data_IF_428080970899
#
_entry.id   IF_428080970899
#
_cell.length_a   1.000
_cell.length_b   1.000
_cell.length_c   1.000
_cell.angle_alpha   90.00
_cell.angle_beta   90.00
_cell.angle_gamma   90.00
#
_symmetry.space_group_name_H-M   'P 1'
#
loop_
_entity.id
_entity.type
_entity.pdbx_description
1 polymer ?
#
# COMPACT_ATOMS: atom_id res chain seq x y z
N UNK A 1 -15.36 25.11 39.13
CA UNK A 1 -15.52 24.55 37.53
C UNK A 1 -14.36 24.36 37.11
N UNK A 2 -13.54 22.47 37.19
CA UNK A 2 -12.47 22.67 36.19
C UNK A 2 -13.02 21.94 35.14
N UNK A 3 -12.38 22.94 33.73
CA UNK A 3 -12.82 22.06 32.52
C UNK A 3 -11.83 20.99 32.09
N UNK A 4 -12.54 19.54 32.24
CA UNK A 4 -12.04 18.23 31.80
C UNK A 4 -11.08 18.50 30.76
N UNK A 5 -9.89 18.24 30.46
CA UNK A 5 -9.25 17.78 29.27
C UNK A 5 -9.63 17.08 28.29
N UNK A 6 -10.12 17.39 27.45
CA UNK A 6 -10.19 16.47 26.37
C UNK A 6 -8.77 15.83 25.44
N UNK A 7 -8.59 14.71 25.85
CA UNK A 7 -7.58 13.92 25.37
C UNK A 7 -7.91 13.47 24.05
N UNK A 8 -7.29 14.48 23.25
CA UNK A 8 -7.28 14.12 21.43
C UNK A 8 -6.66 13.08 21.54
N UNK A 9 -6.88 12.11 20.24
CA UNK A 9 -6.00 10.85 19.81
C UNK A 9 -5.36 11.71 18.98
N UNK A 10 -4.01 11.52 18.99
CA UNK A 10 -2.89 12.22 18.20
C UNK A 10 -1.92 11.08 17.34
N UNK A 11 -2.60 9.69 17.36
CA UNK A 11 -1.93 8.76 16.91
C UNK A 11 -1.42 9.26 15.52
N UNK A 12 -2.31 9.71 14.84
CA UNK A 12 -2.41 10.72 13.07
C UNK A 12 -1.38 11.27 13.11
N UNK A 13 -0.25 11.33 14.23
CA UNK A 13 1.04 11.73 13.96
C UNK A 13 1.88 11.83 14.17
N UNK A 14 1.63 9.94 14.09
CA UNK A 14 2.90 8.68 14.54
C UNK A 14 3.57 8.43 12.96
N UNK A 15 3.95 9.10 12.44
CA UNK A 15 4.65 8.87 11.25
C UNK A 15 5.23 7.27 11.08
N UNK A 16 5.51 6.72 9.66
CA UNK A 16 6.38 5.71 9.47
C UNK A 16 7.80 6.54 9.24
N UNK A 17 8.18 6.13 10.36
CA UNK A 17 10.11 6.61 9.76
C UNK A 17 10.54 5.65 9.45
N UNK A 18 10.65 4.53 9.12
CA UNK A 18 11.52 3.31 9.14
C UNK A 18 10.72 3.03 7.66
N UNK A 19 12.29 2.15 6.58
CA UNK A 19 11.92 2.13 5.14
C UNK A 19 10.52 1.19 4.88
N UNK A 20 9.40 1.78 4.90
CA UNK A 20 8.16 0.79 5.12
C UNK A 20 7.83 0.27 3.29
N UNK A 21 8.22 0.64 3.11
CA UNK A 21 8.23 0.10 1.06
C UNK A 21 9.21 -1.11 1.16
N UNK A 22 10.23 -1.48 2.14
CA UNK A 22 10.89 -2.85 2.15
C UNK A 22 11.00 -4.01 2.45
N UNK A 23 9.26 -3.92 3.36
CA UNK A 23 8.22 -4.90 3.90
C UNK A 23 7.74 -5.90 2.07
N UNK A 24 7.40 -4.81 1.16
CA UNK A 24 7.36 -5.50 -0.24
C UNK A 24 8.43 -6.47 -0.80
N UNK A 25 8.65 -7.43 -1.26
CA UNK A 25 9.94 -7.98 -1.57
C UNK A 25 10.53 -7.20 -2.80
N UNK A 26 9.91 -6.92 -3.65
CA UNK A 26 10.41 -6.41 -5.04
C UNK A 26 11.55 -5.05 -4.52
N UNK A 27 11.03 -4.66 -3.73
CA UNK A 27 11.84 -3.22 -3.23
C UNK A 27 12.57 -2.97 -1.79
N UNK A 28 12.87 -4.39 -1.77
CA UNK A 28 13.66 -4.73 0.10
C UNK A 28 15.34 -3.79 0.06
N UNK A 29 15.46 -3.67 -1.03
CA UNK A 29 17.32 -3.60 -1.14
C UNK A 29 16.82 -2.12 -1.90
N UNK A 30 15.88 -1.55 -1.70
CA UNK A 30 16.02 -0.12 -2.32
C UNK A 30 16.17 0.90 -1.18
N UNK A 31 17.22 1.27 -1.44
CA UNK A 31 17.63 2.68 -0.21
C UNK A 31 16.59 4.08 -0.63
N UNK A 32 16.12 4.53 0.33
CA UNK A 32 15.41 5.90 0.60
C UNK A 32 15.85 6.82 -0.51
N UNK A 33 16.71 7.67 -0.51
CA UNK A 33 17.21 8.28 -1.72
C UNK A 33 16.52 8.19 -3.12
N UNK A 34 16.55 6.78 -3.44
CA UNK A 34 15.82 5.93 -4.64
C UNK A 34 14.77 6.31 -4.71
N UNK A 35 14.46 5.44 -3.49
CA UNK A 35 12.74 5.34 -3.00
C UNK A 35 11.96 6.53 -3.27
N UNK A 36 12.46 7.50 -3.00
CA UNK A 36 11.85 8.94 -2.58
C UNK A 36 11.79 9.63 -3.90
N UNK A 37 12.44 9.19 -4.65
CA UNK A 37 12.96 10.07 -6.24
C UNK A 37 11.53 9.74 -6.63
N UNK A 38 11.27 11.36 -7.22
CA UNK A 38 9.90 10.69 -8.22
C UNK A 38 10.11 10.14 -9.46
N UNK A 39 10.84 10.13 -10.10
CA UNK A 39 10.99 9.67 -11.72
C UNK A 39 11.54 7.85 -11.16
N UNK A 40 12.08 7.51 -10.15
CA UNK A 40 12.07 5.96 -9.92
C UNK A 40 10.60 5.51 -9.78
N UNK A 41 10.01 6.56 -8.88
CA UNK A 41 8.06 6.34 -8.73
C UNK A 41 7.41 5.94 -9.28
N UNK A 42 7.75 7.28 -10.66
CA UNK A 42 6.93 7.27 -11.96
C UNK A 42 7.37 5.72 -12.84
N UNK A 43 8.20 5.20 -12.45
CA UNK A 43 8.99 4.53 -13.67
C UNK A 43 8.63 2.77 -13.06
N UNK A 44 8.07 2.76 -11.85
CA UNK A 44 8.10 1.69 -10.60
C UNK A 44 6.34 1.57 -10.89
N UNK A 45 5.45 2.69 -11.13
CA UNK A 45 4.21 2.53 -11.15
C UNK A 45 3.59 1.54 -11.89
N UNK A 46 3.16 0.80 -10.77
CA UNK A 46 1.78 -0.06 -11.21
C UNK A 46 0.80 0.19 -11.96
N UNK A 47 0.48 -0.56 -12.72
CA UNK A 47 -0.35 0.03 -14.16
C UNK A 47 -1.20 -0.95 -14.10
N UNK A 48 -0.79 -2.83 -14.13
CA UNK A 48 -1.09 -3.61 -14.64
C UNK A 48 -1.85 -4.53 -13.64
N UNK A 49 -3.15 -5.00 -14.11
CA UNK A 49 -3.27 -6.02 -12.53
C UNK A 49 -2.14 -7.27 -12.59
N UNK A 50 -1.96 -7.83 -13.59
CA UNK A 50 -0.91 -8.64 -12.90
C UNK A 50 0.44 -8.11 -12.84
N UNK A 51 0.71 -7.34 -12.46
CA UNK A 51 1.94 -6.20 -11.97
C UNK A 51 1.55 -6.32 -10.23
N UNK A 52 0.38 -5.89 -10.22
CA UNK A 52 -0.40 -6.19 -8.41
C UNK A 52 -0.62 -7.28 -8.11
N UNK A 53 -1.18 -8.61 -9.02
CA UNK A 53 -0.54 -9.64 -8.60
C UNK A 53 0.60 -10.54 -7.74
N UNK A 54 1.28 -10.11 -8.89
CA UNK A 54 2.72 -10.28 -8.66
C UNK A 54 3.29 -9.80 -7.88
N UNK A 55 3.35 -8.76 -7.14
CA UNK A 55 3.60 -8.00 -5.98
C UNK A 55 3.34 -8.61 -4.54
N UNK A 56 2.26 -8.91 -4.83
CA UNK A 56 1.43 -9.57 -3.75
C UNK A 56 1.23 -11.17 -3.63
N UNK A 57 1.97 -11.72 -4.39
CA UNK A 57 2.32 -13.50 -4.11
C UNK A 57 3.14 -13.93 -2.85
N UNK A 58 4.27 -13.13 -2.41
CA UNK A 58 4.46 -13.59 -1.16
C UNK A 58 4.31 -12.28 0.25
N UNK A 59 2.99 -11.88 -0.31
CA UNK A 59 3.28 -10.82 1.02
C UNK A 59 1.75 -10.81 1.52
N UNK A 60 0.09 -11.31 0.77
CA UNK A 60 -0.61 -11.30 1.55
C UNK A 60 -1.04 -12.82 1.32
N UNK A 61 -2.28 -13.76 2.37
CA UNK A 61 -2.50 -15.08 2.03
C UNK A 61 -2.94 -15.24 0.07
N UNK A 62 -3.13 -16.68 0.13
CA UNK A 62 -3.58 -17.00 -1.24
C UNK A 62 -5.21 -16.95 -1.62
N UNK A 63 -5.72 -16.60 -0.47
CA UNK A 63 -7.31 -16.09 -0.79
C UNK A 63 -7.34 -15.00 -0.88
N UNK A 64 -7.20 -14.16 -0.18
CA UNK A 64 -6.68 -12.36 -0.41
C UNK A 64 -6.51 -12.18 -1.97
N UNK A 65 -5.34 -12.99 -2.00
CA UNK A 65 -4.90 -13.01 -3.51
C UNK A 65 -6.04 -13.66 -4.78
N UNK A 66 -6.82 -14.20 -4.46
CA UNK A 66 -7.68 -14.98 -5.54
C UNK A 66 -8.73 -13.69 -5.01
N UNK A 67 -9.25 -13.13 -4.60
CA UNK A 67 -9.80 -12.13 -4.23
C UNK A 67 -9.93 -10.95 -5.05
N UNK A 68 -8.28 -10.34 -4.75
CA UNK A 68 -7.96 -9.24 -5.91
C UNK A 68 -7.94 -9.92 -7.13
N UNK A 69 -8.00 -11.01 -8.34
CA UNK A 69 -8.13 -11.47 -9.08
C UNK A 69 -9.09 -11.63 -9.46
N UNK A 70 -10.36 -11.66 -8.73
CA UNK A 70 -11.50 -11.86 -8.77
C UNK A 70 -12.12 -10.38 -9.17
N UNK A 71 -11.70 -9.19 -8.36
CA UNK A 71 -11.72 -7.89 -8.16
C UNK A 71 -11.19 -7.21 -9.52
N UNK A 72 -10.02 -7.93 -9.76
CA UNK A 72 -9.45 -7.17 -11.33
C UNK A 72 -10.88 -7.82 -12.76
N UNK A 73 -11.08 -8.79 -12.48
CA UNK A 73 -12.55 -9.35 -13.60
C UNK A 73 -13.65 -8.61 -13.78
N UNK A 74 -13.78 -8.31 -12.44
CA UNK A 74 -15.16 -7.48 -12.57
C UNK A 74 -15.13 -5.56 -12.53
N UNK A 75 -14.11 -5.41 -12.18
CA UNK A 75 -13.53 -3.94 -12.12
C UNK A 75 -12.93 -3.41 -13.47
N UNK A 76 -14.06 -2.80 -14.27
CA UNK A 76 -13.39 -2.19 -15.75
C UNK A 76 -12.41 -0.80 -15.57
N UNK A 77 -12.03 -0.49 -14.50
CA UNK A 77 -10.99 0.75 -14.42
C UNK A 77 -9.61 0.03 -14.46
N UNK A 78 -8.79 0.56 -14.66
CA UNK A 78 -7.37 0.76 -14.72
C UNK A 78 -6.84 1.01 -13.59
N UNK A 79 -5.83 -0.27 -12.98
CA UNK A 79 -4.96 0.16 -11.87
C UNK A 79 -4.29 1.18 -12.33
N UNK A 80 -3.47 1.91 -11.06
CA UNK A 80 -2.45 3.05 -11.16
C UNK A 80 -2.02 3.14 -9.74
N UNK A 81 -1.30 2.56 -9.69
CA UNK A 81 -0.35 2.52 -8.15
C UNK A 81 0.88 2.85 -8.03
N UNK A 82 1.67 4.08 -7.08
CA UNK A 82 3.23 4.20 -7.06
C UNK A 82 3.48 3.34 -5.74
N UNK A 83 4.60 3.29 -5.89
CA UNK A 83 5.35 2.25 -5.03
C UNK A 83 4.99 2.97 -3.80
N UNK A 84 4.98 4.01 -3.25
CA UNK A 84 5.02 5.12 -2.37
C UNK A 84 3.84 4.56 -1.71
N UNK A 85 2.96 4.28 -2.69
CA UNK A 85 0.98 4.05 -1.98
C UNK A 85 1.00 2.65 -1.51
N UNK A 86 1.81 2.24 -2.61
CA UNK A 86 1.43 0.10 -2.52
C UNK A 86 1.97 0.04 -1.11
N UNK A 87 3.46 1.07 -1.03
CA UNK A 87 4.32 0.14 0.44
C UNK A 87 3.73 1.04 1.45
N UNK A 88 2.92 1.69 1.30
CA UNK A 88 2.09 2.57 2.75
C UNK A 88 0.49 1.28 3.02
N UNK A 89 0.17 0.76 2.48
CA UNK A 89 -0.91 -0.14 2.44
C UNK A 89 -0.47 -1.18 3.63
N UNK A 90 -1.30 -1.40 4.65
CA UNK A 90 -1.43 -2.61 5.85
C UNK A 90 -1.99 -3.94 4.85
N UNK A 91 -0.96 -4.54 4.32
CA UNK A 91 -0.92 -5.95 3.76
C UNK A 91 -1.12 -7.09 4.96
N UNK A 92 -1.29 -6.89 5.98
CA UNK A 92 -1.81 -7.73 7.07
C UNK A 92 -3.04 -7.58 7.70
N UNK A 93 -3.92 -6.36 7.29
CA UNK A 93 -5.10 -5.94 7.24
C UNK A 93 -6.14 -5.44 6.31
N UNK A 94 -5.59 -5.86 4.76
CA UNK A 94 -5.66 -5.26 3.69
C UNK A 94 -7.33 -5.21 3.54
N UNK A 95 -8.00 -5.97 4.26
CA UNK A 95 -9.58 -5.61 3.99
C UNK A 95 -10.27 -4.42 3.98
N UNK A 96 -9.54 -3.98 5.56
CA UNK A 96 -9.64 -2.65 6.45
C UNK A 96 -8.59 -1.61 5.92
N UNK A 97 -7.94 -1.64 4.86
CA UNK A 97 -6.77 -0.87 4.96
C UNK A 97 -7.67 0.15 3.65
N UNK A 98 -7.60 1.81 3.81
CA UNK A 98 -8.31 2.46 2.92
C UNK A 98 -7.92 3.09 1.51
N UNK A 99 -6.78 2.69 1.68
CA UNK A 99 -5.24 2.53 0.23
C UNK A 99 -5.80 1.54 -0.10
N UNK A 100 -5.33 0.35 0.07
CA UNK A 100 -6.05 -0.99 -0.92
C UNK A 100 -7.60 -1.03 -1.22
N UNK A 101 -8.53 -0.38 -0.52
CA UNK A 101 -9.81 0.05 -0.55
C UNK A 101 -10.36 0.96 -2.02
N UNK A 102 -8.82 2.25 -2.04
CA UNK A 102 -9.44 2.89 -2.90
C UNK A 102 -8.27 2.36 -4.13
N UNK A 103 -7.07 1.98 -4.64
CA UNK A 103 -6.28 1.30 -5.36
C UNK A 103 -6.44 0.12 -5.95
N UNK A 104 -6.76 -0.71 -5.05
CA UNK A 104 -6.93 -2.43 -5.03
C UNK A 104 -8.46 -2.69 -4.92
N UNK A 105 -8.87 -3.40 -6.16
CA UNK A 105 -10.44 -4.10 -6.29
C UNK A 105 -10.50 -5.18 -5.97
#
# INVERSE_FOLDING_TARGET
>A
MGKSKHDFDTSHRDLLNEPFWQRVPAWKDVDEETFLDWKWQAKNTVTRPQQVLKLLEDIVTPEFLEDVRQGFRRASMSVRVSPYVFGLIDWDQPYTDPLRIQFVP
#
